data_IF_310253042016
#
_entry.id   IF_310253042016
#
_cell.length_a   1.000
_cell.length_b   1.000
_cell.length_c   1.000
_cell.angle_alpha   90.00
_cell.angle_beta   90.00
_cell.angle_gamma   90.00
#
_symmetry.space_group_name_H-M   'P 1'
#
loop_
_entity.id
_entity.type
_entity.pdbx_description
1 polymer ?
#
# COMPACT_ATOMS: atom_id res chain seq x y z
N UNK A 1 7.95 -5.22 -13.46
CA UNK A 1 7.41 -6.16 -14.01
C UNK A 1 8.76 -6.78 -13.60
N UNK A 2 8.44 -8.41 -12.89
CA UNK A 2 10.03 -9.18 -12.94
C UNK A 2 10.18 -10.04 -14.26
N UNK A 3 11.68 -9.47 -14.14
CA UNK A 3 12.24 -10.58 -15.68
C UNK A 3 12.53 -12.07 -15.09
N UNK A 4 11.67 -12.78 -15.86
CA UNK A 4 11.51 -13.85 -15.26
C UNK A 4 12.30 -14.79 -16.34
N UNK A 5 13.50 -14.43 -16.97
CA UNK A 5 14.39 -14.67 -17.43
C UNK A 5 15.58 -14.85 -16.86
N UNK A 6 16.00 -13.39 -16.18
CA UNK A 6 16.76 -13.71 -14.96
C UNK A 6 16.43 -14.31 -13.38
N UNK A 7 15.62 -14.02 -12.66
CA UNK A 7 14.69 -14.58 -12.07
C UNK A 7 14.15 -15.48 -11.51
N UNK A 8 13.74 -16.12 -10.71
CA UNK A 8 12.92 -16.90 -10.39
C UNK A 8 12.16 -16.61 -9.28
N UNK A 9 10.62 -16.64 -9.29
CA UNK A 9 9.43 -15.91 -8.19
C UNK A 9 9.73 -17.36 -7.85
N UNK A 10 9.35 -16.90 -5.92
CA UNK A 10 9.83 -17.90 -5.02
C UNK A 10 8.28 -17.76 -4.30
N UNK A 11 7.83 -16.54 -4.32
CA UNK A 11 6.38 -16.16 -3.47
C UNK A 11 6.15 -14.88 -4.18
N UNK A 12 4.96 -14.53 -3.86
CA UNK A 12 4.16 -13.57 -4.73
C UNK A 12 3.22 -13.44 -3.48
N UNK A 13 2.81 -12.43 -3.24
CA UNK A 13 1.78 -11.36 -2.58
C UNK A 13 1.24 -10.14 -2.94
N UNK A 14 -0.21 -10.59 -2.94
CA UNK A 14 -0.96 -9.35 -3.54
C UNK A 14 -1.20 -8.21 -3.10
N UNK A 15 -0.86 -7.24 -3.33
CA UNK A 15 -0.98 -5.99 -2.19
C UNK A 15 -2.16 -5.04 -3.16
N UNK A 16 -3.37 -3.90 -2.29
CA UNK A 16 -4.36 -3.22 -2.83
C UNK A 16 -3.65 -1.66 -2.05
N UNK A 17 -4.19 -1.17 -2.49
CA UNK A 17 -3.87 0.64 -2.47
C UNK A 17 -5.00 0.41 -1.16
N UNK A 18 -4.69 0.92 -0.24
CA UNK A 18 -5.62 1.55 0.99
C UNK A 18 -5.49 3.29 1.30
N UNK A 19 -6.80 3.70 1.82
CA UNK A 19 -6.74 5.00 2.29
C UNK A 19 -6.45 4.75 3.98
N UNK A 20 -5.83 5.59 5.12
CA UNK A 20 -5.74 5.09 6.18
C UNK A 20 -6.02 6.79 6.77
N UNK A 21 -6.73 6.90 7.45
CA UNK A 21 -6.82 8.15 7.77
C UNK A 21 -7.36 7.92 9.11
N UNK A 22 -7.64 9.42 10.28
CA UNK A 22 -7.75 9.70 11.86
C UNK A 22 -9.80 9.49 11.24
N UNK A 23 -9.97 8.96 11.90
CA UNK A 23 -11.53 8.31 12.25
C UNK A 23 -12.20 9.69 12.78
N UNK A 24 -11.68 10.11 13.54
CA UNK A 24 -12.56 11.53 14.06
C UNK A 24 -12.23 12.90 13.79
N UNK A 25 -11.13 12.85 12.57
CA UNK A 25 -10.85 14.19 11.91
C UNK A 25 -11.63 14.00 10.32
N UNK A 26 -11.55 13.08 9.80
CA UNK A 26 -12.02 13.00 8.23
C UNK A 26 -13.51 12.10 7.94
N UNK A 27 -14.36 12.66 7.39
CA UNK A 27 -15.43 11.55 7.26
C UNK A 27 -16.58 11.54 8.60
N UNK A 28 -16.72 12.11 9.47
CA UNK A 28 -17.15 11.60 10.92
C UNK A 28 -18.49 11.57 11.01
N UNK A 29 -19.27 12.28 9.91
CA UNK A 29 -20.53 12.28 9.78
C UNK A 29 -21.07 10.99 8.81
N UNK A 30 -20.21 10.44 7.91
CA UNK A 30 -21.16 8.92 7.79
C UNK A 30 -20.15 7.60 7.99
N UNK A 31 -20.51 7.03 7.18
CA UNK A 31 -20.01 5.73 7.47
C UNK A 31 -18.87 5.45 6.20
N UNK A 32 -17.63 4.86 7.03
CA UNK A 32 -16.60 4.45 6.27
C UNK A 32 -16.17 3.96 4.57
N UNK A 33 -17.24 2.78 4.80
CA UNK A 33 -17.46 1.90 3.60
C UNK A 33 -18.16 2.95 2.34
N UNK A 34 -18.42 4.03 2.85
CA UNK A 34 -19.48 5.00 1.40
C UNK A 34 -18.43 5.50 1.22
N UNK A 35 -17.27 5.95 1.65
CA UNK A 35 -15.91 7.20 0.90
C UNK A 35 -15.33 6.41 -0.86
N UNK A 36 -15.90 7.09 -1.20
CA UNK A 36 -15.51 6.74 -2.77
C UNK A 36 -13.80 7.72 -3.29
N UNK A 37 -12.94 7.16 -4.33
CA UNK A 37 -12.12 7.59 -4.86
C UNK A 37 -12.29 9.11 -4.79
N UNK A 38 -13.25 9.56 -5.17
CA UNK A 38 -13.83 10.83 -5.52
C UNK A 38 -13.64 12.24 -4.65
N UNK A 39 -14.06 11.31 -3.36
CA UNK A 39 -13.98 11.80 -1.87
C UNK A 39 -12.51 11.79 -1.77
N UNK A 40 -11.59 10.85 -1.84
CA UNK A 40 -10.29 10.60 -1.19
C UNK A 40 -9.50 12.16 -2.02
N UNK A 41 -9.64 12.17 -3.53
CA UNK A 41 -9.04 13.39 -4.31
C UNK A 41 -9.24 14.18 -3.96
N UNK A 42 -10.17 15.19 -2.82
CA UNK A 42 -10.41 16.15 -2.24
C UNK A 42 -10.02 16.34 -1.13
N UNK A 43 -8.91 15.38 -0.58
CA UNK A 43 -8.24 15.70 0.75
C UNK A 43 -7.14 16.08 0.68
N UNK A 44 -6.15 16.38 1.40
CA UNK A 44 -4.90 16.39 1.47
C UNK A 44 -4.45 14.89 1.79
N UNK A 45 -3.64 14.73 0.83
CA UNK A 45 -2.89 13.69 1.06
C UNK A 45 -1.40 13.26 1.49
N UNK A 46 -0.83 12.34 2.33
CA UNK A 46 0.22 11.63 2.33
C UNK A 46 0.26 10.41 1.20
N UNK A 47 1.41 10.52 0.62
CA UNK A 47 1.93 8.96 -0.23
C UNK A 47 3.15 8.53 -0.34
N UNK A 48 3.33 7.20 -0.38
CA UNK A 48 4.73 6.58 -0.03
C UNK A 48 4.60 6.16 -1.67
N UNK A 49 6.21 5.96 -2.10
CA UNK A 49 6.68 5.94 -3.26
C UNK A 49 6.06 4.70 -3.97
N UNK A 50 5.23 3.49 -3.22
CA UNK A 50 4.74 2.43 -3.54
C UNK A 50 3.22 3.07 -4.32
N UNK A 51 2.41 3.60 -3.53
CA UNK A 51 1.48 4.43 -3.78
C UNK A 51 1.76 5.44 -4.85
N UNK A 52 2.31 5.81 -5.12
CA UNK A 52 2.86 6.62 -6.29
C UNK A 52 2.99 6.05 -7.32
N UNK A 53 3.53 4.98 -7.62
CA UNK A 53 3.84 4.35 -8.58
C UNK A 53 2.10 3.08 -9.05
N UNK A 54 1.67 2.89 -7.98
CA UNK A 54 0.03 2.59 -8.18
C UNK A 54 -0.91 3.54 -8.99
N UNK A 55 -0.83 4.75 -8.33
CA UNK A 55 -1.39 5.68 -8.97
C UNK A 55 -1.21 5.63 -10.53
N UNK A 56 -0.10 6.13 -10.33
CA UNK A 56 0.91 6.39 -12.10
C UNK A 56 0.53 5.18 -13.10
N UNK A 57 0.75 3.82 -12.67
CA UNK A 57 0.13 2.64 -13.61
C UNK A 57 -1.78 2.67 -14.10
N UNK A 58 -2.15 3.09 -12.65
CA UNK A 58 -3.53 2.88 -13.12
C UNK A 58 -4.16 4.34 -14.35
N UNK A 59 -5.25 4.37 -14.99
CA UNK A 59 -5.95 5.11 -15.74
C UNK A 59 -6.80 6.34 -15.39
N UNK A 60 -6.74 5.97 -13.75
CA UNK A 60 -7.61 6.51 -13.27
C UNK A 60 -7.64 8.31 -13.10
N UNK A 61 -6.30 8.64 -12.70
CA UNK A 61 -5.80 9.56 -12.64
C UNK A 61 -4.57 10.10 -13.01
N UNK A 62 -4.46 11.27 -13.33
CA UNK A 62 -2.97 12.16 -12.99
C UNK A 62 -2.71 12.68 -11.64
N UNK A 63 -1.32 12.82 -11.38
CA UNK A 63 -0.70 12.98 -10.08
C UNK A 63 -1.09 14.59 -9.59
N UNK A 64 -0.67 15.15 -10.99
CA UNK A 64 -1.41 16.56 -10.68
C UNK A 64 -2.81 17.20 -9.97
N UNK A 65 -3.64 15.82 -10.16
CA UNK A 65 -4.99 16.03 -9.97
C UNK A 65 -5.43 15.61 -8.36
N UNK A 66 -4.13 15.37 -8.11
CA UNK A 66 -3.98 15.26 -6.75
C UNK A 66 -3.17 15.91 -5.57
N UNK A 67 -3.84 16.41 -4.17
CA UNK A 67 -3.51 17.09 -2.93
C UNK A 67 -2.46 16.54 -2.47
N UNK A 68 -1.27 15.92 -2.77
CA UNK A 68 -0.31 15.43 -2.29
C UNK A 68 0.81 16.23 -1.52
N UNK A 69 0.32 16.08 -0.29
CA UNK A 69 1.14 17.16 1.04
C UNK A 69 2.19 16.77 1.02
N UNK A 70 2.47 15.18 1.00
CA UNK A 70 3.78 15.08 1.55
C UNK A 70 3.74 13.66 0.42
N UNK A 71 5.08 13.12 0.35
CA UNK A 71 5.57 12.06 -0.86
C UNK A 71 6.87 11.65 0.25
N UNK A 72 6.39 10.55 0.69
CA UNK A 72 7.35 9.83 1.57
C UNK A 72 8.31 8.87 1.27
N UNK A 73 9.53 8.31 1.23
CA UNK A 73 9.89 7.14 0.88
C UNK A 73 9.27 5.83 1.99
N UNK A 74 8.86 6.07 2.77
CA UNK A 74 8.87 4.88 3.31
C UNK A 74 7.02 4.85 3.41
N UNK A 75 6.28 3.66 3.99
CA UNK A 75 4.94 3.45 3.56
C UNK A 75 4.57 4.04 5.27
N UNK A 76 5.37 3.57 6.13
CA UNK A 76 5.58 4.30 7.77
C UNK A 76 5.27 5.73 7.63
N UNK A 77 6.63 6.41 7.12
CA UNK A 77 6.37 8.36 6.90
C UNK A 77 5.02 8.06 6.70
N UNK A 78 4.57 7.84 5.29
CA UNK A 78 3.17 8.34 5.00
C UNK A 78 1.87 8.21 6.21
N UNK A 79 2.11 6.79 7.07
CA UNK A 79 0.58 6.56 8.12
C UNK A 79 1.28 7.81 9.00
N UNK A 80 2.40 8.16 9.69
CA UNK A 80 2.51 9.24 10.37
C UNK A 80 2.00 10.46 10.16
N UNK A 81 1.83 11.21 9.03
CA UNK A 81 1.04 12.12 8.71
C UNK A 81 -0.49 11.59 8.60
N UNK A 82 -0.77 10.38 8.48
CA UNK A 82 -2.25 10.72 8.88
C UNK A 82 -2.47 10.46 10.17
N UNK A 83 -1.59 10.04 10.89
CA UNK A 83 -2.08 9.76 12.19
C UNK A 83 -2.05 11.16 13.06
N UNK A 84 -1.42 12.03 12.54
CA UNK A 84 -1.39 13.58 13.08
C UNK A 84 -2.89 14.05 12.59
N UNK A 85 -3.75 13.32 11.87
CA UNK A 85 -5.13 13.90 11.79
C UNK A 85 -4.45 14.98 10.41
N UNK A 86 -3.95 15.50 10.11
CA UNK A 86 -3.62 16.55 8.80
C UNK A 86 -3.50 15.48 7.37
N UNK A 87 -3.78 13.85 7.06
CA UNK A 87 -3.70 14.22 5.93
C UNK A 87 -4.81 12.59 5.71
N UNK A 88 -5.11 12.20 4.67
CA UNK A 88 -5.44 10.78 4.66
C UNK A 88 -3.87 10.33 3.55
N UNK A 89 -3.71 9.25 4.37
CA UNK A 89 -2.58 8.29 3.67
C UNK A 89 -2.79 7.30 2.58
N UNK A 90 -2.15 7.24 1.47
CA UNK A 90 -2.62 6.30 0.35
C UNK A 90 -1.23 5.42 0.54
N UNK A 91 -1.41 4.14 0.81
CA UNK A 91 -0.14 3.12 0.84
C UNK A 91 -0.87 1.71 0.49
N UNK A 92 0.11 1.16 -0.31
CA UNK A 92 -0.11 -0.31 -0.78
C UNK A 92 -0.32 -1.40 0.89
N UNK A 93 -0.92 -2.07 0.23
CA UNK A 93 -0.80 -2.80 1.87
C UNK A 93 -1.64 -4.20 1.28
N UNK A 94 -1.11 -5.54 2.24
CA UNK A 94 -2.04 -6.66 2.24
C UNK A 94 -3.26 -6.75 3.23
N UNK A 95 -3.86 -7.41 2.97
CA UNK A 95 -5.19 -7.48 4.15
C UNK A 95 -4.78 -7.83 5.26
N UNK A 96 -2.96 -8.32 5.27
CA UNK A 96 -3.02 -8.98 6.88
C UNK A 96 -2.40 -7.63 7.73
N UNK A 97 -1.51 -6.69 6.91
CA UNK A 97 -1.12 -5.63 7.74
C UNK A 97 -1.86 -4.91 8.49
N UNK A 98 -1.28 -4.51 9.76
CA UNK A 98 -2.05 -3.52 11.18
C UNK A 98 -2.01 -2.90 11.23
N UNK A 99 -2.96 -1.63 11.51
CA UNK A 99 -2.58 -0.37 11.28
C UNK A 99 -2.79 -0.55 13.12
N UNK A 100 -1.96 -0.44 13.69
CA UNK A 100 -1.54 -0.11 15.24
C UNK A 100 -2.87 1.34 16.03
N UNK A 101 -3.49 1.65 16.18
CA UNK A 101 -3.76 2.81 16.44
C UNK A 101 -5.51 2.86 16.46
N UNK A 102 -6.06 3.34 17.46
CA UNK A 102 -7.24 2.76 17.52
C UNK A 102 -8.25 4.20 17.44
N UNK A 103 -8.23 5.55 16.87
CA UNK A 103 -8.71 6.39 16.09
C UNK A 103 -8.62 6.22 14.37
N UNK A 104 -7.61 5.47 14.08
CA UNK A 104 -7.53 5.29 12.84
C UNK A 104 -8.46 4.29 11.72
N UNK A 105 -8.45 5.03 10.58
CA UNK A 105 -9.49 3.60 9.81
C UNK A 105 -8.90 3.63 8.78
N UNK A 106 -8.87 1.80 7.93
CA UNK A 106 -8.25 1.31 6.73
C UNK A 106 -9.73 0.92 6.22
N UNK A 107 -9.51 1.66 4.92
CA UNK A 107 -10.28 1.14 3.54
C UNK A 107 -9.77 1.07 1.99
N UNK A 108 -10.16 -0.52 1.89
CA UNK A 108 -9.60 -0.45 0.86
C UNK A 108 -10.01 0.21 -0.45
N UNK A 109 -9.17 0.35 -1.39
CA UNK A 109 -9.96 1.39 -2.61
C UNK A 109 -10.37 0.24 -3.38
N UNK A 110 -11.17 -0.53 -4.38
CA UNK A 110 -11.09 -1.75 -5.25
C UNK A 110 -10.95 -1.06 -6.79
N UNK A 111 -10.44 0.04 -7.02
CA UNK A 111 -9.91 0.72 -8.33
C UNK A 111 -8.67 0.42 -8.16
N UNK A 112 -7.92 0.40 -7.81
CA UNK A 112 -6.48 -0.46 -7.85
C UNK A 112 -6.28 -1.59 -7.03
N UNK A 113 -7.27 -2.70 -7.52
CA UNK A 113 -6.95 -4.25 -6.63
C UNK A 113 -6.92 -5.10 -7.85
N UNK A 114 -5.87 -5.92 -7.86
CA UNK A 114 -6.07 -7.28 -8.12
C UNK A 114 -4.74 -7.30 -9.38
N UNK A 115 -4.00 -5.86 -9.58
CA UNK A 115 -2.70 -6.00 -10.07
C UNK A 115 -1.46 -6.19 -10.29
N UNK A 116 -1.32 -5.33 -8.42
CA UNK A 116 0.05 -5.28 -7.61
C UNK A 116 0.27 -6.38 -6.84
N UNK A 117 1.52 -7.20 -7.07
CA UNK A 117 1.92 -7.61 -6.50
C UNK A 117 3.41 -7.64 -5.79
N UNK A 118 3.58 -7.93 -4.33
CA UNK A 118 4.48 -7.99 -4.15
C UNK A 118 5.43 -9.32 -4.08
N UNK A 119 6.43 -9.57 -4.62
CA UNK A 119 7.06 -11.05 -5.09
C UNK A 119 8.53 -10.59 -4.13
N UNK A 120 9.04 -11.86 -3.67
CA UNK A 120 10.25 -12.77 -3.33
C UNK A 120 10.90 -13.15 -4.43
N UNK A 121 11.92 -12.77 -5.15
CA UNK A 121 12.72 -13.41 -6.20
C UNK A 121 13.98 -13.98 -5.96
N UNK A 122 14.66 -14.53 -6.68
CA UNK A 122 16.08 -15.02 -6.45
C UNK A 122 16.66 -15.06 -8.16
N UNK A 123 18.11 -14.71 -8.03
CA UNK A 123 19.09 -14.91 -9.52
C UNK A 123 18.75 -16.59 -9.69
N UNK A 124 18.27 -16.60 -11.17
CA UNK A 124 18.15 -18.20 -12.11
C UNK A 124 19.70 -18.68 -11.34
N UNK A 125 19.47 -20.01 -11.19
CA UNK A 125 21.12 -21.22 -10.76
C UNK A 125 21.25 -20.66 -9.88
N UNK A 126 21.21 -20.15 -9.02
CA UNK A 126 21.53 -19.33 -7.65
C UNK A 126 20.62 -20.15 -6.62
N UNK A 127 21.46 -20.85 -5.65
CA UNK A 127 20.71 -21.49 -4.73
C UNK A 127 20.45 -20.37 -3.51
N UNK A 128 19.70 -20.38 -2.19
CA UNK A 128 19.47 -19.56 -1.65
C UNK A 128 20.54 -20.19 -0.91
N UNK A 129 20.72 -19.54 0.50
CA UNK A 129 21.58 -19.61 1.58
C UNK A 129 20.43 -20.28 2.77
N UNK A 130 20.89 -21.20 3.62
CA UNK A 130 20.05 -21.78 4.68
C UNK A 130 19.16 -20.89 5.36
N UNK A 131 19.90 -19.82 5.38
CA UNK A 131 19.23 -18.56 6.28
C UNK A 131 17.84 -18.08 5.64
N UNK A 132 18.57 -17.47 4.07
CA UNK A 132 17.56 -16.63 3.32
C UNK A 132 16.22 -17.83 2.67
N UNK A 133 16.45 -19.27 3.20
CA UNK A 133 15.30 -20.68 2.96
C UNK A 133 14.75 -20.64 4.00
N UNK A 134 14.78 -20.48 5.15
CA UNK A 134 14.43 -20.43 6.43
C UNK A 134 13.32 -19.08 6.68
N UNK A 135 13.92 -18.06 6.04
CA UNK A 135 13.09 -17.06 6.35
C UNK A 135 12.16 -16.80 5.28
N UNK A 136 12.17 -17.91 4.26
CA UNK A 136 11.02 -17.62 2.86
C UNK A 136 10.04 -19.10 3.31
N UNK A 137 10.50 -19.72 4.00
CA UNK A 137 9.85 -20.93 4.59
C UNK A 137 8.66 -20.19 5.48
N UNK A 138 9.25 -19.31 6.79
CA UNK A 138 8.77 -19.02 8.00
C UNK A 138 7.93 -17.63 7.15
N UNK A 139 8.32 -17.05 5.91
CA UNK A 139 6.49 -16.21 5.78
C UNK A 139 5.98 -16.99 4.71
N UNK A 140 5.87 -17.48 3.97
CA UNK A 140 4.86 -18.60 3.84
C UNK A 140 3.93 -19.82 4.63
N UNK A 141 4.46 -19.98 5.86
CA UNK A 141 4.24 -20.34 6.92
C UNK A 141 2.76 -19.12 7.59
N UNK A 142 3.32 -17.86 7.49
CA UNK A 142 2.68 -16.91 8.13
C UNK A 142 1.67 -16.22 7.14
N UNK A 143 1.53 -16.59 5.39
CA UNK A 143 0.91 -15.95 5.75
C UNK A 143 -0.44 -16.87 4.73
#
# INVERSE_FOLDING_TARGET
MVDTDKFDILLTQEEHLYAIFRRDVFWTDREHDTITWEDIKKCPLSLSGGSVRMIMQSSLTDMEQLNAVAITTTKSSAIEWASSGRTVSLVPMDAKELINHRKMARIKLPEFSGDFKKAFITLKGHALSPVAQQFIDFYKAYV
#
